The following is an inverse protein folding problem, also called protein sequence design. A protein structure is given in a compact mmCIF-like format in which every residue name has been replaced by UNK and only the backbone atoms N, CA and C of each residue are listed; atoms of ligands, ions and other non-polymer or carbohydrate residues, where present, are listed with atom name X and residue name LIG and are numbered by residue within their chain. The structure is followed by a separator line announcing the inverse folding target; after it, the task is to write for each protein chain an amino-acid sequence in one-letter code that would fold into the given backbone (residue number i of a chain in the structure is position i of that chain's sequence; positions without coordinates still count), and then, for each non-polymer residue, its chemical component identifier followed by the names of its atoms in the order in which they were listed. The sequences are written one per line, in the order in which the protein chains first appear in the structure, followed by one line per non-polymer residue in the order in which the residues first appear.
data_IF_148547860236
#
_entry.id   IF_148547860236
#
_cell.length_a   1.000
_cell.length_b   1.000
_cell.length_c   1.000
_cell.angle_alpha   90.00
_cell.angle_beta   90.00
_cell.angle_gamma   90.00
#
_symmetry.space_group_name_H-M   'P 1'
#
loop_
_entity.id
_entity.type
_entity.pdbx_description
1 polymer ?
#
# COMPACT_ATOMS: atom_id res chain seq x y z
N UNK A 1 14.75 -33.95 10.45
CA UNK A 1 14.51 -32.23 9.78
C UNK A 1 13.63 -32.47 8.60
N UNK A 2 13.09 -31.82 7.78
CA UNK A 2 12.65 -32.04 6.56
C UNK A 2 13.46 -31.14 5.28
N UNK A 3 14.35 -31.64 4.23
CA UNK A 3 15.01 -31.42 3.69
C UNK A 3 14.45 -30.46 2.46
N UNK A 4 15.30 -29.41 1.95
CA UNK A 4 15.25 -28.46 1.41
C UNK A 4 14.19 -29.07 -0.47
N UNK A 5 14.57 -30.52 -0.30
CA UNK A 5 13.96 -30.45 -1.64
C UNK A 5 12.68 -31.50 -1.20
N UNK A 6 11.96 -30.93 0.10
CA UNK A 6 10.60 -31.64 0.76
C UNK A 6 9.70 -30.51 1.06
N UNK A 7 10.26 -29.04 0.59
CA UNK A 7 9.71 -28.12 0.82
C UNK A 7 9.37 -27.53 -0.35
N UNK A 8 10.06 -28.17 -1.36
CA UNK A 8 10.00 -27.07 -2.99
C UNK A 8 8.62 -27.14 -3.73
N UNK A 9 8.46 -29.03 -3.45
CA UNK A 9 6.91 -28.88 -3.95
C UNK A 9 6.23 -28.83 -3.43
N UNK A 10 5.79 -28.63 -2.23
CA UNK A 10 4.98 -27.52 -1.51
C UNK A 10 4.51 -26.02 -2.05
N UNK A 11 5.57 -25.44 -1.84
CA UNK A 11 5.67 -23.73 -2.46
C UNK A 11 5.10 -24.05 -3.43
N UNK A 12 5.51 -25.10 -4.41
CA UNK A 12 5.34 -25.17 -6.28
C UNK A 12 3.13 -25.11 -6.39
N UNK A 13 2.73 -25.57 -4.98
CA UNK A 13 0.98 -25.67 -4.93
C UNK A 13 0.33 -24.73 -4.59
N UNK A 14 1.33 -24.02 -3.76
CA UNK A 14 0.69 -22.42 -3.66
C UNK A 14 0.52 -21.33 -4.16
N UNK A 15 -0.99 -21.04 -4.73
CA UNK A 15 -0.99 -20.19 -5.82
C UNK A 15 -0.87 -18.71 -5.25
N UNK A 16 -0.16 -17.90 -5.09
CA UNK A 16 -0.18 -16.68 -3.98
C UNK A 16 -0.86 -15.63 -5.34
N UNK A 17 -0.75 -15.57 -6.24
CA UNK A 17 -2.02 -14.62 -6.95
C UNK A 17 -3.44 -15.05 -7.14
N UNK A 18 -3.71 -16.25 -6.85
CA UNK A 18 -5.11 -16.61 -6.10
C UNK A 18 -5.67 -15.97 -4.73
N UNK A 19 -4.57 -16.73 -3.86
CA UNK A 19 -4.72 -16.03 -2.54
C UNK A 19 -4.70 -14.55 -2.40
N UNK A 20 -3.96 -13.87 -3.24
CA UNK A 20 -4.05 -12.18 -3.06
C UNK A 20 -5.13 -11.80 -3.75
N UNK A 21 -5.63 -11.99 -4.66
CA UNK A 21 -7.13 -11.55 -5.46
C UNK A 21 -7.94 -11.43 -4.38
N UNK A 22 -8.13 -13.06 -3.77
CA UNK A 22 -9.17 -13.46 -2.92
C UNK A 22 -9.21 -12.54 -1.95
N UNK A 23 -8.05 -12.25 -1.32
CA UNK A 23 -7.94 -11.49 0.12
C UNK A 23 -8.32 -9.79 -0.23
N UNK A 24 -7.48 -8.74 -1.30
CA UNK A 24 -8.08 -7.81 -1.63
C UNK A 24 -9.46 -7.71 -1.87
N UNK A 25 -10.16 -8.64 -2.52
CA UNK A 25 -11.64 -8.35 -3.30
C UNK A 25 -12.32 -8.41 -1.49
N UNK A 26 -11.92 -9.66 -0.61
CA UNK A 26 -12.48 -9.61 0.28
C UNK A 26 -12.36 -8.21 1.44
N UNK A 27 -10.85 -7.66 1.85
CA UNK A 27 -11.04 -6.07 2.12
C UNK A 27 -12.10 -5.30 1.41
N UNK A 28 -11.97 -5.12 0.13
CA UNK A 28 -12.56 -3.97 -0.18
C UNK A 28 -14.33 -4.19 0.21
N UNK A 29 -14.77 -5.46 0.26
CA UNK A 29 -16.22 -6.03 0.25
C UNK A 29 -16.71 -5.74 1.62
N UNK A 30 -15.60 -5.93 3.06
CA UNK A 30 -15.71 -5.92 4.07
C UNK A 30 -15.06 -4.56 4.50
N UNK A 31 -14.60 -3.60 3.70
CA UNK A 31 -14.44 -2.32 4.36
C UNK A 31 -12.85 -2.17 5.56
N UNK A 32 -12.43 -2.91 5.86
CA UNK A 32 -11.51 -3.15 7.07
C UNK A 32 -10.42 -1.99 7.00
N UNK A 33 -10.35 -1.46 6.28
CA UNK A 33 -9.59 -0.26 6.07
C UNK A 33 -9.80 0.97 6.49
N UNK A 34 -11.35 0.99 6.24
CA UNK A 34 -12.18 2.38 6.18
C UNK A 34 -12.11 2.63 8.17
N UNK A 35 -11.86 3.87 8.24
CA UNK A 35 -12.15 3.93 9.43
C UNK A 35 -12.98 5.15 9.85
N UNK A 36 -14.31 4.94 10.80
CA UNK A 36 -15.52 5.08 11.17
C UNK A 36 -14.78 6.29 12.81
N UNK A 37 -15.25 6.99 12.92
CA UNK A 37 -15.58 7.77 14.14
C UNK A 37 -16.28 6.99 15.17
N UNK A 38 -15.65 6.16 16.11
CA UNK A 38 -15.89 5.46 17.30
C UNK A 38 -14.84 6.32 18.76
N UNK A 39 -15.45 6.83 18.88
CA UNK A 39 -15.65 7.37 20.65
C UNK A 39 -15.24 6.30 21.76
N UNK A 40 -15.54 5.15 21.89
CA UNK A 40 -15.28 3.99 22.76
C UNK A 40 -13.86 3.31 22.11
N UNK A 41 -13.33 3.39 21.21
CA UNK A 41 -12.28 2.87 21.11
C UNK A 41 -11.27 3.50 20.89
N UNK A 42 -9.92 3.23 21.47
CA UNK A 42 -8.45 4.13 21.43
C UNK A 42 -8.29 4.36 20.03
N UNK A 43 -7.97 5.31 19.58
CA UNK A 43 -7.51 5.95 18.48
C UNK A 43 -6.06 5.93 18.19
N UNK A 44 -5.78 5.56 17.27
CA UNK A 44 -3.96 5.45 16.65
C UNK A 44 -3.94 5.77 15.41
N UNK A 45 -3.15 6.97 14.95
CA UNK A 45 -2.55 7.30 13.57
C UNK A 45 -1.41 6.80 12.96
N UNK A 46 -1.36 6.29 12.05
CA UNK A 46 -0.07 5.98 11.46
C UNK A 46 0.26 6.81 10.45
N UNK A 47 1.40 7.27 10.15
CA UNK A 47 1.84 8.24 9.04
C UNK A 47 2.80 7.72 8.47
N UNK A 48 2.62 8.07 7.38
CA UNK A 48 4.03 7.98 5.97
C UNK A 48 3.86 8.60 5.31
N UNK A 49 5.23 8.74 4.14
CA UNK A 49 4.78 9.37 3.18
C UNK A 49 4.33 9.41 1.99
N UNK A 50 3.68 10.06 1.78
CA UNK A 50 3.17 9.29 0.18
C UNK A 50 4.25 9.85 -0.92
N UNK A 51 3.85 8.75 -1.91
CA UNK A 51 4.88 8.60 -2.71
C UNK A 51 4.77 9.87 -3.91
N UNK A 52 5.37 10.66 -4.50
CA UNK A 52 5.26 11.46 -5.31
C UNK A 52 4.85 10.74 -6.96
N UNK A 53 4.07 11.38 -7.92
CA UNK A 53 3.70 10.29 -8.85
C UNK A 53 4.89 10.77 -10.23
N UNK A 54 5.84 10.88 -9.71
CA UNK A 54 7.15 11.15 -10.71
C UNK A 54 7.67 10.24 -11.72
N UNK A 55 6.96 8.47 -11.80
CA UNK A 55 7.61 7.63 -12.49
C UNK A 55 6.26 6.82 -12.55
N UNK A 56 6.67 5.86 -13.34
CA UNK A 56 5.44 4.38 -13.67
C UNK A 56 5.21 4.06 -12.63
N UNK A 57 6.15 3.96 -11.79
CA UNK A 57 5.63 2.91 -10.82
C UNK A 57 6.58 3.22 -9.22
N UNK A 58 6.12 2.69 -8.38
CA UNK A 58 6.56 2.05 -7.12
C UNK A 58 8.17 1.41 -6.96
N UNK A 59 8.79 1.91 -6.43
CA UNK A 59 10.20 1.30 -5.91
C UNK A 59 10.39 0.08 -5.09
N UNK A 60 11.45 -0.26 -4.90
CA UNK A 60 11.78 -0.99 -3.66
C UNK A 60 11.87 -0.17 -2.20
N UNK A 61 12.26 1.09 -2.23
CA UNK A 61 12.41 1.90 -0.76
C UNK A 61 10.73 2.19 -0.41
N UNK A 62 9.86 2.52 -1.61
CA UNK A 62 8.01 2.13 -1.03
C UNK A 62 7.97 1.11 -0.73
N UNK A 63 8.21 0.10 -0.82
CA UNK A 63 8.01 -1.02 -0.86
C UNK A 63 7.75 -1.36 0.95
N UNK A 64 9.45 -1.08 1.33
CA UNK A 64 9.96 -1.09 2.48
C UNK A 64 9.30 0.06 3.40
N UNK A 65 8.89 1.02 3.29
CA UNK A 65 8.54 1.87 4.04
C UNK A 65 7.12 1.25 4.36
N UNK A 66 6.22 1.38 3.36
CA UNK A 66 4.77 0.77 3.38
C UNK A 66 4.84 -0.39 4.11
N UNK A 67 5.68 -1.16 3.92
CA UNK A 67 5.09 -2.66 4.63
C UNK A 67 4.93 -2.33 5.86
N UNK A 68 6.31 -1.55 6.96
CA UNK A 68 6.56 -1.27 8.24
C UNK A 68 5.36 -0.70 8.72
N UNK A 69 4.92 0.25 8.13
CA UNK A 69 3.66 1.17 8.13
C UNK A 69 2.34 0.34 8.33
N UNK A 70 2.19 -0.69 7.05
CA UNK A 70 0.91 -1.47 6.81
C UNK A 70 0.66 -2.20 8.51
N UNK A 71 2.17 -3.29 8.37
CA UNK A 71 2.19 -4.34 9.58
C UNK A 71 1.63 -3.41 10.59
N UNK A 72 2.26 -2.39 10.89
CA UNK A 72 1.96 -1.89 12.50
C UNK A 72 0.67 -1.70 12.85
N UNK A 73 -0.01 -0.75 11.49
CA UNK A 73 -1.58 -0.58 11.65
C UNK A 73 -2.34 -1.59 11.69
N UNK A 74 -1.94 -3.33 10.93
CA UNK A 74 -2.80 -4.04 11.22
C UNK A 74 -2.44 -4.33 12.51
N UNK A 75 -1.04 -4.59 13.11
CA UNK A 75 -1.27 -4.83 14.47
C UNK A 75 -1.72 -4.17 15.39
N UNK A 76 -2.24 -2.81 15.66
CA UNK A 76 -2.70 -1.83 16.00
C UNK A 76 -4.65 -2.36 16.08
N UNK A 77 -5.04 -2.77 14.54
CA UNK A 77 -6.58 -3.12 14.45
C UNK A 77 -6.19 -4.44 15.46
N UNK A 78 -5.61 -5.33 15.20
CA UNK A 78 -5.80 -6.86 15.96
C UNK A 78 -5.89 -6.67 17.44
N UNK A 79 -5.29 -5.31 18.22
CA UNK A 79 -5.48 -4.99 19.55
C UNK A 79 -6.35 -4.35 19.84
N UNK A 80 -7.70 -3.55 19.10
CA UNK A 80 -8.64 -3.41 19.21
C UNK A 80 -8.82 -1.68 18.88
N UNK A 81 -7.60 -1.05 18.58
CA UNK A 81 -7.13 0.50 18.32
C UNK A 81 -8.25 0.72 17.17
N UNK A 82 -8.99 1.71 16.84
CA UNK A 82 -9.78 2.17 16.10
C UNK A 82 -8.42 3.80 14.94
N UNK A 83 -7.97 2.16 14.01
CA UNK A 83 -6.34 2.54 13.08
C UNK A 83 -6.67 3.67 12.34
N UNK A 84 -6.32 4.99 12.02
CA UNK A 84 -6.26 5.94 10.94
C UNK A 84 -4.76 5.74 10.16
N UNK A 85 -4.46 5.28 8.91
CA UNK A 85 -3.72 4.82 8.45
C UNK A 85 -4.17 5.49 6.90
N UNK A 86 -4.05 6.44 6.59
CA UNK A 86 -3.97 7.46 5.15
C UNK A 86 -3.28 6.63 4.40
N UNK A 87 -3.58 6.65 2.94
CA UNK A 87 -2.52 6.31 1.78
C UNK A 87 -3.06 7.65 0.50
N UNK A 88 -1.95 8.10 0.24
CA UNK A 88 -2.67 8.62 -1.42
C UNK A 88 -0.96 8.98 -2.27
N UNK A 89 -1.00 10.06 -2.79
CA UNK A 89 0.32 10.66 -3.27
C UNK A 89 -0.05 12.11 -3.05
N UNK A 90 1.34 12.46 -3.32
CA UNK A 90 2.39 13.69 -2.64
C UNK A 90 2.06 14.57 -4.01
N UNK A 91 0.63 14.64 -5.01
CA UNK A 91 1.06 15.30 -6.33
C UNK A 91 1.46 16.42 -6.82
N UNK A 92 1.31 16.85 -5.57
CA UNK A 92 2.16 18.64 -6.28
C UNK A 92 3.34 18.69 -6.05
N UNK A 93 3.82 19.84 -6.78
CA UNK A 93 5.60 20.39 -6.34
C UNK A 93 6.47 19.28 -7.40
N UNK A 94 7.91 20.28 -7.34
CA UNK A 94 9.07 19.74 -8.43
C UNK A 94 8.84 17.98 -9.00
N UNK A 95 9.05 17.63 -8.12
CA UNK A 95 9.23 16.22 -8.58
C UNK A 95 8.56 15.52 -9.45
N UNK A 96 7.20 15.76 -9.55
CA UNK A 96 6.33 15.61 -10.82
C UNK A 96 6.35 16.26 -12.05
N UNK A 97 6.28 17.86 -11.55
CA UNK A 97 6.69 18.67 -12.52
C UNK A 97 8.09 18.48 -13.26
N UNK A 98 8.97 18.39 -13.12
CA UNK A 98 10.28 17.92 -13.85
C UNK A 98 10.27 16.69 -14.28
N UNK A 99 8.71 15.71 -13.65
CA UNK A 99 9.28 14.19 -14.40
C UNK A 99 7.95 14.88 -15.57
N UNK A 100 7.02 15.48 -15.57
CA UNK A 100 6.16 16.09 -16.88
C UNK A 100 6.82 16.89 -17.86
N UNK A 101 8.05 17.58 -17.74
CA UNK A 101 9.01 18.78 -18.33
C UNK A 101 10.04 17.23 -19.24
N UNK A 102 10.42 16.35 -18.67
CA UNK A 102 11.25 15.42 -19.08
C UNK A 102 10.58 14.74 -20.12
N UNK A 103 9.40 14.29 -19.98
CA UNK A 103 8.22 13.72 -20.87
C UNK A 103 7.49 14.77 -21.54
N UNK A 104 7.98 15.62 -22.03
CA UNK A 104 7.08 16.16 -22.79
C UNK A 104 5.48 16.54 -22.58
N UNK A 105 5.25 16.58 -21.29
CA UNK A 105 3.59 16.60 -20.72
C UNK A 105 3.42 17.65 -19.74
N UNK A 106 2.30 17.99 -20.24
CA UNK A 106 1.39 19.08 -19.44
C UNK A 106 1.68 18.31 -17.73
N UNK A 107 2.04 18.63 -16.95
CA UNK A 107 2.21 18.11 -15.18
C UNK A 107 0.73 17.69 -14.94
N UNK A 108 -0.42 18.34 -15.34
CA UNK A 108 -1.54 17.94 -14.52
C UNK A 108 -1.95 16.54 -15.37
N UNK A 109 -1.72 16.66 -16.66
CA UNK A 109 -2.11 15.11 -17.47
C UNK A 109 -1.06 14.08 -16.97
N UNK A 110 0.37 14.51 -16.84
CA UNK A 110 1.32 13.48 -16.63
C UNK A 110 0.44 13.13 -14.84
N UNK A 111 0.34 13.92 -14.28
CA UNK A 111 0.32 13.43 -12.89
C UNK A 111 -0.67 12.19 -12.93
N UNK A 112 -2.01 12.87 -13.17
CA UNK A 112 -3.42 11.98 -13.39
C UNK A 112 -3.23 10.83 -14.26
N UNK A 113 -2.52 11.04 -15.00
CA UNK A 113 -1.34 9.09 -15.85
C UNK A 113 -0.88 8.33 -14.84
N UNK A 114 -0.04 8.96 -13.72
CA UNK A 114 0.96 7.88 -13.30
C UNK A 114 0.12 7.73 -11.64
N UNK A 115 -1.18 8.22 -11.75
CA UNK A 115 -1.94 7.53 -10.39
C UNK A 115 -2.92 6.82 -10.90
N UNK A 116 -3.21 6.54 -12.04
CA UNK A 116 -3.58 5.62 -13.08
C UNK A 116 -2.89 3.97 -12.27
#
# INVERSE_FOLDING_TARGET
MKTKKDIMPLIKKIDFAKIEKKWQKRWEEEKIFEVKEDLKKKKFYVLEMFPYPSSSGLHMGHTFNYTIGDIFARFKRMQGYNVLYPMGFDSFGLPAENAAIKAKSHPKKFTEDAIK
#
